data_IF_667065593909
#
_entry.id   IF_667065593909
#
_cell.length_a   1.000
_cell.length_b   1.000
_cell.length_c   1.000
_cell.angle_alpha   90.00
_cell.angle_beta   90.00
_cell.angle_gamma   90.00
#
_symmetry.space_group_name_H-M   'P 1'
#
loop_
_entity.id
_entity.type
_entity.pdbx_description
1 polymer ?
#
# COMPACT_ATOMS: atom_id res chain seq x y z
N UNK A 1 -35.21 -26.10 11.73
CA UNK A 1 -34.95 -25.53 13.18
C UNK A 1 -33.11 -25.13 12.73
N UNK A 2 -32.41 -25.78 12.68
CA UNK A 2 -31.12 -26.01 12.10
C UNK A 2 -30.47 -24.60 11.46
N UNK A 3 -31.18 -25.13 10.52
CA UNK A 3 -30.97 -24.35 9.13
C UNK A 3 -31.47 -22.60 9.26
N UNK A 4 -32.76 -22.67 9.91
CA UNK A 4 -33.09 -21.67 10.16
C UNK A 4 -32.68 -20.46 11.64
N UNK A 5 -31.95 -21.12 12.65
CA UNK A 5 -30.65 -20.68 13.29
C UNK A 5 -29.67 -20.09 12.74
N UNK A 6 -28.84 -20.94 11.87
CA UNK A 6 -27.64 -20.44 11.12
C UNK A 6 -28.60 -19.41 10.58
N UNK A 7 -29.25 -19.29 9.54
CA UNK A 7 -29.27 -18.00 8.69
C UNK A 7 -29.62 -16.78 9.67
N UNK A 8 -30.08 -16.86 10.71
CA UNK A 8 -30.83 -15.77 11.41
C UNK A 8 -29.79 -14.99 12.40
N UNK A 9 -28.82 -16.36 12.63
CA UNK A 9 -27.06 -16.07 13.06
C UNK A 9 -26.53 -15.28 12.10
N UNK A 10 -26.37 -15.64 10.82
CA UNK A 10 -25.48 -15.37 10.11
C UNK A 10 -26.09 -13.48 9.40
N UNK A 11 -27.37 -13.58 8.95
CA UNK A 11 -28.03 -12.34 9.35
C UNK A 11 -27.91 -11.28 10.30
N UNK A 12 -28.03 -11.93 11.66
CA UNK A 12 -27.39 -10.52 12.74
C UNK A 12 -26.06 -10.24 13.02
N UNK A 13 -25.34 -11.49 12.02
CA UNK A 13 -23.82 -10.82 12.24
C UNK A 13 -23.34 -9.89 11.11
N UNK A 14 -24.06 -10.08 10.48
CA UNK A 14 -23.92 -9.44 8.97
C UNK A 14 -24.78 -8.08 8.70
N UNK A 15 -25.40 -7.93 9.66
CA UNK A 15 -26.60 -6.71 9.75
C UNK A 15 -25.02 -5.76 11.06
N UNK A 16 -24.69 -6.71 11.95
CA UNK A 16 -23.87 -5.42 12.90
C UNK A 16 -22.50 -4.86 12.81
N UNK A 17 -22.12 -6.41 11.11
CA UNK A 17 -21.02 -6.18 10.36
C UNK A 17 -21.20 -4.41 9.54
N UNK A 18 -22.05 -3.97 8.79
CA UNK A 18 -22.54 -3.27 7.64
C UNK A 18 -22.84 -1.77 8.77
N UNK A 19 -23.73 -2.17 10.28
CA UNK A 19 -23.66 -1.13 11.16
C UNK A 19 -22.54 -0.76 12.04
N UNK A 20 -21.40 -1.58 12.27
CA UNK A 20 -20.09 -0.97 12.71
C UNK A 20 -19.29 -0.04 11.94
N UNK A 21 -19.52 -0.65 10.37
CA UNK A 21 -18.58 -0.18 8.88
C UNK A 21 -19.13 1.27 8.93
N UNK A 22 -20.48 1.58 9.03
CA UNK A 22 -21.74 3.05 9.10
C UNK A 22 -21.96 3.53 10.60
N UNK A 23 -20.98 2.63 11.20
CA UNK A 23 -20.15 3.85 12.74
C UNK A 23 -19.34 4.20 12.69
N UNK A 24 -18.52 3.94 11.37
CA UNK A 24 -17.29 4.88 11.47
C UNK A 24 -17.23 6.26 11.56
N UNK A 25 -16.80 6.67 12.30
CA UNK A 25 -17.52 8.27 12.53
C UNK A 25 -17.57 9.09 10.88
N UNK A 26 -18.29 9.97 10.94
CA UNK A 26 -18.27 11.10 10.06
C UNK A 26 -16.72 11.69 10.11
N UNK A 27 -16.20 12.71 9.27
CA UNK A 27 -14.76 12.87 9.43
C UNK A 27 -15.22 14.54 10.14
N UNK A 28 -15.02 14.35 11.06
CA UNK A 28 -15.08 15.18 12.17
C UNK A 28 -13.60 14.74 12.70
N UNK A 29 -12.63 16.20 12.33
CA UNK A 29 -11.10 16.41 12.78
C UNK A 29 -10.56 15.20 13.65
N UNK A 30 -10.19 13.98 12.41
CA UNK A 30 -9.32 13.02 13.04
C UNK A 30 -8.00 13.49 12.23
N UNK A 31 -7.23 13.58 12.73
CA UNK A 31 -5.42 13.93 12.76
C UNK A 31 -5.17 12.67 11.72
N UNK A 32 -4.61 13.18 10.08
CA UNK A 32 -4.20 12.28 8.89
C UNK A 32 -3.05 12.60 8.27
N UNK A 33 -2.48 11.60 7.80
CA UNK A 33 -0.74 11.57 7.15
C UNK A 33 -1.22 11.99 5.58
N UNK A 34 -0.04 13.20 5.20
CA UNK A 34 -0.57 13.59 4.13
C UNK A 34 0.35 13.55 3.61
N UNK A 35 0.90 13.13 2.22
CA UNK A 35 1.89 13.19 0.96
C UNK A 35 2.16 14.66 0.30
N UNK A 36 3.21 15.59 0.63
CA UNK A 36 3.05 16.75 -0.60
C UNK A 36 4.58 16.50 -1.28
N UNK A 37 4.13 17.25 -2.38
CA UNK A 37 5.39 17.52 -3.24
C UNK A 37 6.65 18.51 -3.01
N UNK A 38 7.58 18.00 -2.94
CA UNK A 38 8.98 18.91 -2.55
C UNK A 38 9.25 20.38 -3.31
N UNK A 39 8.30 20.11 -4.42
CA UNK A 39 8.24 21.74 -5.53
C UNK A 39 6.92 21.33 -6.45
N UNK A 40 6.13 22.19 -6.14
CA UNK A 40 4.86 21.95 -7.09
C UNK A 40 4.54 21.34 -8.92
N UNK A 41 5.74 21.63 -8.93
CA UNK A 41 6.17 21.37 -10.50
C UNK A 41 6.75 19.92 -10.35
N UNK A 42 7.07 19.64 -9.35
CA UNK A 42 7.68 18.07 -10.10
C UNK A 42 6.57 16.94 -10.15
N UNK A 43 6.80 16.44 -10.91
CA UNK A 43 5.49 15.22 -11.42
C UNK A 43 6.30 14.13 -10.14
N UNK A 44 5.30 13.72 -9.25
CA UNK A 44 5.55 12.39 -8.48
C UNK A 44 5.51 11.35 -9.29
N UNK A 45 6.52 10.20 -9.39
CA UNK A 45 6.85 9.46 -10.17
C UNK A 45 6.94 8.36 -8.73
N UNK A 46 6.25 7.16 -8.93
CA UNK A 46 6.30 6.03 -7.66
C UNK A 46 7.43 5.05 -8.64
N UNK A 47 8.18 4.54 -8.48
CA UNK A 47 8.83 3.52 -8.56
C UNK A 47 8.48 2.23 -8.48
N UNK A 48 7.03 1.49 -8.61
CA UNK A 48 6.57 0.31 -8.37
C UNK A 48 7.22 -0.84 -9.28
N UNK A 49 7.59 -1.83 -8.22
CA UNK A 49 7.97 -3.05 -8.75
C UNK A 49 7.10 -3.73 -9.74
N UNK A 50 7.03 -4.36 -10.72
CA UNK A 50 5.81 -4.62 -11.75
C UNK A 50 5.84 -6.49 -11.30
N UNK A 51 7.17 -6.76 -10.42
CA UNK A 51 6.67 -8.67 -10.48
C UNK A 51 8.07 -8.75 -9.65
N UNK A 52 8.30 -10.05 -9.21
CA UNK A 52 9.14 -10.15 -8.27
C UNK A 52 10.78 -10.69 -9.35
N UNK A 53 11.83 -10.91 -8.54
CA UNK A 53 13.12 -10.48 -9.32
C UNK A 53 12.48 -11.59 -10.78
N UNK A 54 13.53 -11.38 -11.70
CA UNK A 54 13.48 -12.21 -12.35
C UNK A 54 14.52 -13.51 -12.10
N UNK A 55 14.38 -15.06 -12.71
CA UNK A 55 15.40 -16.04 -11.87
C UNK A 55 17.08 -15.95 -12.81
N UNK A 56 16.76 -15.01 -14.42
CA UNK A 56 18.28 -14.79 -14.78
C UNK A 56 18.02 -13.29 -14.82
N UNK A 57 18.65 -12.51 -13.97
CA UNK A 57 18.98 -10.93 -13.42
C UNK A 57 20.69 -10.71 -14.48
N UNK A 58 20.47 -10.30 -15.08
CA UNK A 58 21.34 -9.55 -15.83
C UNK A 58 21.93 -8.16 -15.94
N UNK A 59 22.65 -7.41 -15.02
CA UNK A 59 23.07 -6.23 -14.67
C UNK A 59 23.71 -5.76 -16.05
N UNK A 60 23.20 -5.17 -16.85
CA UNK A 60 23.73 -4.30 -18.00
C UNK A 60 23.60 -2.85 -18.21
N UNK A 61 24.65 -2.34 -18.35
CA UNK A 61 24.65 -0.70 -18.06
C UNK A 61 26.23 -0.41 -17.38
N UNK A 62 26.40 1.24 -18.24
CA UNK A 62 27.77 1.32 -16.80
C UNK A 62 27.80 1.58 -15.92
N UNK A 63 28.56 1.31 -14.93
CA UNK A 63 28.50 1.29 -13.64
C UNK A 63 28.22 -0.48 -12.91
N UNK A 64 27.58 -1.09 -13.09
CA UNK A 64 27.45 -2.66 -13.17
C UNK A 64 28.11 -3.47 -13.29
N UNK A 65 29.32 -3.54 -13.73
CA UNK A 65 30.69 -4.25 -13.22
C UNK A 65 31.15 -4.62 -12.05
N UNK A 66 30.78 -3.76 -11.45
CA UNK A 66 31.19 -4.04 -9.91
C UNK A 66 30.60 -4.26 -8.82
N UNK A 67 29.06 -4.36 -9.61
CA UNK A 67 27.99 -4.35 -8.26
C UNK A 67 27.64 -6.28 -8.57
N UNK A 68 26.70 -6.84 -7.36
CA UNK A 68 26.56 -7.67 -7.12
C UNK A 68 25.25 -8.03 -7.40
N UNK A 69 25.36 -9.71 -7.93
CA UNK A 69 23.72 -9.45 -8.61
C UNK A 69 23.05 -10.23 -7.76
N UNK A 70 23.80 -10.65 -6.10
CA UNK A 70 22.64 -10.99 -5.30
C UNK A 70 22.53 -10.13 -4.57
N UNK A 71 23.32 -9.26 -4.36
CA UNK A 71 22.70 -8.04 -3.70
C UNK A 71 21.38 -6.99 -4.52
N UNK A 72 21.73 -7.04 -5.38
CA UNK A 72 20.50 -6.78 -6.41
C UNK A 72 19.19 -7.45 -6.36
N UNK A 73 19.37 -8.97 -6.31
CA UNK A 73 18.45 -9.35 -6.40
C UNK A 73 17.46 -9.13 -5.11
N UNK A 74 17.92 -9.81 -3.97
CA UNK A 74 17.85 -9.27 -2.91
C UNK A 74 16.93 -7.58 -2.26
N UNK A 75 17.09 -6.69 -3.10
CA UNK A 75 16.83 -5.28 -3.03
C UNK A 75 15.76 -5.24 -3.90
N UNK A 76 15.57 -6.09 -5.25
CA UNK A 76 14.22 -5.87 -5.84
C UNK A 76 13.44 -6.88 -5.37
N UNK A 77 13.67 -7.79 -4.71
CA UNK A 77 12.47 -8.52 -3.81
C UNK A 77 12.39 -8.07 -2.66
N UNK A 78 12.82 -7.64 -1.45
CA UNK A 78 12.77 -6.77 -0.57
C UNK A 78 11.45 -5.78 -1.34
N UNK A 79 12.17 -5.26 -2.08
CA UNK A 79 10.71 -4.15 -3.02
C UNK A 79 9.45 -4.42 -3.13
N UNK A 80 9.39 -5.55 -3.78
CA UNK A 80 8.65 -6.54 -4.18
C UNK A 80 7.45 -6.96 -2.44
N UNK A 81 8.38 -7.51 -1.98
CA UNK A 81 7.30 -8.11 -0.40
C UNK A 81 6.78 -6.63 0.10
N UNK A 82 8.15 -5.41 0.19
CA UNK A 82 7.31 -4.10 0.28
C UNK A 82 5.72 -4.19 -0.37
N UNK A 83 6.18 -3.92 -1.06
CA UNK A 83 4.63 -3.74 -2.17
C UNK A 83 3.30 -4.73 -1.86
N UNK A 84 3.76 -5.44 -1.78
CA UNK A 84 2.85 -6.82 -1.29
C UNK A 84 2.36 -6.83 -0.14
N UNK A 85 3.00 -6.74 0.61
CA UNK A 85 2.41 -6.10 1.84
C UNK A 85 1.40 -5.15 2.22
N UNK A 86 1.20 -4.07 1.13
CA UNK A 86 0.07 -3.54 0.75
C UNK A 86 -1.04 -3.73 0.67
N UNK A 87 -1.80 -3.10 1.16
CA UNK A 87 -3.53 -3.12 1.18
C UNK A 87 -3.93 -2.86 -0.35
N UNK A 88 -4.74 -3.86 -1.30
CA UNK A 88 -4.96 -3.72 -2.55
C UNK A 88 -5.47 -2.44 -3.32
N UNK A 89 -6.30 -1.41 -2.26
CA UNK A 89 -6.21 -0.01 -2.47
C UNK A 89 -5.35 0.35 -2.51
N UNK A 90 -4.22 0.57 -1.94
CA UNK A 90 -3.19 1.11 -1.64
C UNK A 90 -2.64 1.19 -2.91
N UNK A 91 -1.98 -0.37 -3.20
CA UNK A 91 -1.84 -0.74 -4.37
C UNK A 91 -2.42 0.21 -5.71
N UNK A 92 -3.37 0.19 -6.06
CA UNK A 92 -4.07 0.47 -7.02
C UNK A 92 -3.87 1.92 -6.96
N UNK A 93 -4.01 3.18 -5.74
CA UNK A 93 -3.62 4.13 -5.67
C UNK A 93 -2.23 4.46 -6.37
N UNK A 94 -1.06 3.57 -6.22
CA UNK A 94 0.40 3.85 -6.44
C UNK A 94 0.48 3.51 -7.56
N UNK A 95 -0.09 2.72 -8.30
CA UNK A 95 -0.21 2.46 -9.90
C UNK A 95 -0.80 3.86 -10.78
N UNK A 96 -1.66 4.26 -10.09
CA UNK A 96 -2.50 5.60 -10.74
C UNK A 96 -1.44 6.52 -11.07
N UNK A 97 0.15 6.54 -10.31
CA UNK A 97 0.80 7.76 -10.04
C UNK A 97 0.19 8.88 -9.48
N UNK A 98 -0.52 9.22 -9.14
CA UNK A 98 -1.21 10.70 -8.68
C UNK A 98 -1.03 10.54 -7.16
N UNK A 99 -0.79 11.32 -6.78
CA UNK A 99 -0.73 11.52 -5.45
C UNK A 99 -1.99 12.27 -4.73
N UNK A 100 -3.04 12.66 -5.72
CA UNK A 100 -4.05 13.13 -4.70
C UNK A 100 -4.73 11.55 -4.18
N UNK A 101 -4.72 9.84 -5.76
CA UNK A 101 -5.64 9.33 -5.21
C UNK A 101 -4.48 8.56 -3.89
N UNK A 102 -3.14 8.54 -3.88
CA UNK A 102 -2.58 7.61 -2.51
C UNK A 102 -3.59 8.35 -1.24
N UNK A 103 -3.33 9.87 -1.34
CA UNK A 103 -3.84 10.78 -0.28
C UNK A 103 -4.86 10.30 0.17
N UNK A 104 -6.20 10.32 -0.72
CA UNK A 104 -6.96 9.38 -0.14
C UNK A 104 -7.30 8.13 0.40
N UNK A 105 -6.49 7.23 -0.10
CA UNK A 105 -6.11 6.06 0.44
C UNK A 105 -5.73 6.51 2.29
N UNK A 106 -4.39 7.22 2.54
CA UNK A 106 -3.77 7.29 3.51
C UNK A 106 -4.94 8.03 4.32
N UNK A 107 -5.69 9.20 4.05
CA UNK A 107 -6.80 9.48 4.44
C UNK A 107 -8.27 8.76 5.32
N UNK A 108 -8.01 7.61 4.41
CA UNK A 108 -8.84 6.40 5.09
C UNK A 108 -8.55 5.64 6.73
N UNK A 109 -7.10 5.78 6.65
CA UNK A 109 -6.53 5.35 7.48
C UNK A 109 -6.03 5.68 8.82
N UNK A 110 -5.82 4.95 9.66
CA UNK A 110 -5.54 5.52 11.17
C UNK A 110 -4.17 6.21 11.59
N UNK A 111 -4.07 7.27 12.01
CA UNK A 111 -2.54 7.55 12.07
C UNK A 111 -1.21 6.82 12.42
N UNK A 112 -1.30 6.22 12.90
CA UNK A 112 -0.11 5.07 13.39
C UNK A 112 -0.22 4.15 12.06
N UNK A 113 -1.51 3.35 11.52
CA UNK A 113 -1.23 2.63 10.18
C UNK A 113 -0.46 3.41 8.68
N UNK A 114 -1.10 5.00 8.37
CA UNK A 114 -1.10 5.66 7.77
C UNK A 114 0.86 5.75 8.17
N UNK A 115 1.62 5.94 9.11
CA UNK A 115 2.53 6.18 9.49
C UNK A 115 3.88 4.83 9.11
N UNK A 116 3.10 3.79 9.46
CA UNK A 116 3.53 2.75 9.27
C UNK A 116 3.92 2.12 7.59
N UNK A 117 2.71 2.74 6.99
CA UNK A 117 2.29 2.73 5.69
C UNK A 117 3.64 3.57 4.99
N UNK A 118 3.68 4.71 4.95
CA UNK A 118 4.52 5.83 4.83
C UNK A 118 5.88 5.03 5.15
N UNK A 119 6.68 4.86 6.25
CA UNK A 119 7.97 4.26 6.69
C UNK A 119 8.44 2.83 5.69
N UNK A 120 7.01 1.90 5.48
CA UNK A 120 7.59 1.02 4.57
C UNK A 120 7.67 1.74 2.91
N UNK A 121 7.11 2.32 2.81
CA UNK A 121 7.09 3.19 1.13
C UNK A 121 8.71 4.08 1.15
N UNK A 122 9.32 4.23 1.95
CA UNK A 122 10.89 5.20 2.23
C UNK A 122 11.01 3.79 2.81
N UNK A 123 11.45 3.06 2.88
CA UNK A 123 12.15 1.66 2.91
C UNK A 123 12.49 1.09 1.61
N UNK A 124 11.10 1.12 0.86
CA UNK A 124 10.84 0.31 -0.40
C UNK A 124 11.67 1.55 -1.53
N UNK A 125 11.57 2.90 -1.08
CA UNK A 125 12.36 3.79 -1.72
C UNK A 125 14.07 4.01 -2.14
N UNK A 126 14.33 3.88 -1.00
CA UNK A 126 15.94 3.28 -0.96
C UNK A 126 16.47 1.94 -1.25
#
# INVERSE_FOLDING_TARGET
MFNDDFQSTYERIAKRTVEMMAEEPEPEEREQIQLVAEDPSLTISFNLPDGPPPADLRLEGPGTEEMDVEVVREFLQRKWDIFESFKPELKQALKTEKLDEVNKVLARMKVPEAEEVVEKMQEGEC
#
